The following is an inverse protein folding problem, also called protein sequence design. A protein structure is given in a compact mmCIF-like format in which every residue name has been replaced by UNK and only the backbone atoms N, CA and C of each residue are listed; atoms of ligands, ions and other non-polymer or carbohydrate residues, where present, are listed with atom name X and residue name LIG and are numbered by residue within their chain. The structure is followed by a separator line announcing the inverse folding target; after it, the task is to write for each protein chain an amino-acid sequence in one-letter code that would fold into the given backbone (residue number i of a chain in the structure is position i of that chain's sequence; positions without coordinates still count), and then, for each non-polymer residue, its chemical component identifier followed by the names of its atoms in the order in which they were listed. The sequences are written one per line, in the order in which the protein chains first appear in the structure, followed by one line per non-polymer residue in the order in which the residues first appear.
data_IF_877867821131
#
_entry.id   IF_877867821131
#
_cell.length_a   1.000
_cell.length_b   1.000
_cell.length_c   1.000
_cell.angle_alpha   90.00
_cell.angle_beta   90.00
_cell.angle_gamma   90.00
#
_symmetry.space_group_name_H-M   'P 1'
#
loop_
_entity.id
_entity.type
_entity.pdbx_description
1 polymer ?
#
# COMPACT_ATOMS: atom_id res chain seq x y z
N UNK A 1 -2.58 -8.27 0.25
CA UNK A 1 -3.56 -7.64 0.54
C UNK A 1 -2.02 -6.54 0.20
N UNK A 2 -3.24 -5.20 -0.93
CA UNK A 2 -1.98 -4.23 -1.14
C UNK A 2 -2.61 -2.56 -0.14
N UNK A 3 -2.03 -2.57 0.79
CA UNK A 3 -2.12 -1.01 1.41
C UNK A 3 -1.31 0.15 1.18
N UNK A 4 -2.35 1.12 0.97
CA UNK A 4 -2.17 2.36 0.12
C UNK A 4 -1.88 3.63 1.22
N UNK A 5 -0.35 4.33 1.29
CA UNK A 5 -0.53 5.55 2.16
C UNK A 5 -0.13 6.40 1.29
N UNK A 6 -1.15 7.40 1.80
CA UNK A 6 -0.84 8.91 1.19
C UNK A 6 0.64 9.47 1.57
N UNK A 7 1.53 9.90 0.22
CA UNK A 7 2.45 10.79 0.49
C UNK A 7 2.45 11.83 -0.62
N UNK A 8 2.88 12.75 0.42
CA UNK A 8 2.66 14.09 -0.41
C UNK A 8 4.38 14.80 0.31
N UNK A 9 4.81 14.64 -0.94
CA UNK A 9 6.55 15.89 -0.84
C UNK A 9 7.58 14.74 -1.66
N UNK A 10 8.63 15.94 -1.82
CA UNK A 10 10.02 16.16 -2.50
C UNK A 10 10.81 14.61 -2.40
N UNK A 11 10.52 14.11 -1.48
CA UNK A 11 11.19 13.04 -0.51
C UNK A 11 10.76 11.55 -0.19
N UNK A 12 9.96 11.78 -0.79
CA UNK A 12 8.79 10.22 -0.81
C UNK A 12 9.20 9.39 -2.07
N UNK A 13 9.65 8.05 -1.61
CA UNK A 13 10.59 7.48 -2.60
C UNK A 13 8.97 6.28 -3.15
N UNK A 14 8.94 5.70 -3.99
CA UNK A 14 8.41 4.87 -4.34
C UNK A 14 6.51 4.96 -4.63
N UNK A 15 6.70 6.15 -4.67
CA UNK A 15 5.38 6.73 -5.22
C UNK A 15 4.67 6.93 -6.59
N UNK A 16 3.65 6.84 -6.25
CA UNK A 16 2.72 6.52 -7.78
C UNK A 16 1.55 7.45 -7.74
N UNK A 17 1.35 7.75 -8.86
CA UNK A 17 -0.12 8.31 -9.04
C UNK A 17 -1.05 6.75 -9.10
N UNK A 18 -2.08 6.95 -8.38
CA UNK A 18 -3.17 6.03 -7.86
C UNK A 18 -4.20 6.04 -7.66
N UNK A 19 -5.08 5.49 -7.64
CA UNK A 19 -6.61 5.72 -6.97
C UNK A 19 -6.47 5.70 -5.26
N UNK A 20 -6.06 6.43 -4.89
CA UNK A 20 -6.56 6.33 -3.00
C UNK A 20 -7.50 5.80 -2.56
N UNK A 21 -7.61 4.99 -2.02
CA UNK A 21 -9.29 4.43 -1.67
C UNK A 21 -9.77 5.17 0.07
N UNK A 22 -8.81 5.27 0.58
CA UNK A 22 -8.74 6.40 1.38
C UNK A 22 -8.98 7.61 1.49
N UNK A 23 -8.52 8.11 -0.05
CA UNK A 23 -9.02 9.86 -0.04
C UNK A 23 -10.14 9.74 -0.96
N UNK A 24 -10.66 8.74 -1.87
CA UNK A 24 -11.62 8.64 -2.71
C UNK A 24 -11.15 9.37 -4.02
N UNK A 25 -9.91 9.43 -4.31
CA UNK A 25 -9.43 10.07 -5.44
C UNK A 25 -8.34 9.77 -6.09
N UNK A 26 -7.97 9.80 -7.10
CA UNK A 26 -6.31 9.91 -7.64
C UNK A 26 -5.28 10.90 -6.60
N UNK A 27 -3.97 10.21 -6.27
CA UNK A 27 -3.39 11.07 -5.08
C UNK A 27 -1.82 10.32 -5.96
N UNK A 28 -0.97 10.75 -5.29
CA UNK A 28 0.52 9.74 -5.35
C UNK A 28 0.25 9.28 -4.04
N UNK A 29 0.44 7.82 -4.20
CA UNK A 29 0.48 7.44 -2.68
C UNK A 29 1.20 6.02 -2.91
N UNK A 30 1.94 5.86 -1.73
CA UNK A 30 3.21 4.69 -1.56
C UNK A 30 2.28 3.04 -1.33
N UNK A 31 2.41 2.06 -2.37
CA UNK A 31 1.84 1.10 -2.28
C UNK A 31 2.59 0.10 -1.38
N UNK A 32 2.03 -0.70 -0.63
CA UNK A 32 3.38 -2.17 0.46
C UNK A 32 2.04 -2.93 0.35
N UNK A 33 2.91 -4.37 -0.33
CA UNK A 33 2.37 -5.73 -0.63
C UNK A 33 2.24 -6.52 0.27
N UNK A 34 1.50 -6.56 0.92
CA UNK A 34 1.48 -7.83 2.41
C UNK A 34 0.85 -9.46 2.03
N UNK A 35 1.64 -10.10 2.35
CA UNK A 35 1.09 -10.97 2.46
C UNK A 35 0.58 -11.49 3.85
N UNK A 36 -0.78 -12.17 4.38
CA UNK A 36 -1.25 -12.44 5.30
C UNK A 36 -1.69 -13.77 5.78
N UNK A 37 -1.66 -14.35 6.45
CA UNK A 37 -2.16 -15.81 7.14
C UNK A 37 -3.70 -15.56 7.00
N UNK A 38 -4.37 -15.95 6.75
CA UNK A 38 -6.08 -15.82 7.01
C UNK A 38 -6.33 -17.44 6.90
N UNK A 39 -6.96 -17.19 8.21
CA UNK A 39 -7.54 -18.78 8.58
C UNK A 39 -9.01 -18.59 8.74
N UNK A 40 -10.45 -19.33 8.41
CA UNK A 40 -11.48 -18.56 8.66
C UNK A 40 -12.15 -19.48 10.70
N UNK A 41 -12.00 -17.98 11.14
CA UNK A 41 -12.86 -18.24 12.31
C UNK A 41 -11.20 -17.72 13.40
N UNK A 42 -10.20 -17.49 12.77
CA UNK A 42 -8.68 -16.61 13.98
C UNK A 42 -8.71 -15.25 12.89
N UNK A 43 -7.98 -14.77 13.74
CA UNK A 43 -7.30 -13.09 13.41
C UNK A 43 -6.51 -13.33 12.16
N UNK A 44 -6.96 -12.24 11.39
CA UNK A 44 -5.92 -11.83 10.04
C UNK A 44 -4.70 -11.65 10.62
N UNK A 45 -3.19 -12.24 10.30
CA UNK A 45 -2.26 -11.45 10.64
C UNK A 45 -1.32 -11.36 9.65
N UNK A 46 -0.27 -10.18 9.16
CA UNK A 46 0.48 -10.14 7.95
C UNK A 46 1.95 -10.78 8.51
N UNK A 47 2.36 -12.27 7.31
CA UNK A 47 3.66 -12.43 7.80
C UNK A 47 4.89 -11.66 6.91
N UNK A 48 4.04 -11.22 5.94
CA UNK A 48 5.37 -10.63 5.02
C UNK A 48 4.95 -9.23 4.63
N UNK A 49 5.51 -8.12 4.70
CA UNK A 49 5.36 -7.28 3.64
C UNK A 49 6.68 -6.16 2.65
N UNK A 50 6.45 -5.76 1.44
CA UNK A 50 7.07 -5.48 0.96
C UNK A 50 6.99 -4.57 -0.14
N UNK A 51 7.64 -3.16 -0.03
CA UNK A 51 7.30 -1.94 -0.79
C UNK A 51 6.89 -1.62 -2.34
N UNK A 52 5.97 -1.70 -3.11
CA UNK A 52 6.06 -1.58 -4.08
C UNK A 52 6.66 -0.38 -4.76
N UNK A 53 8.03 -0.44 -5.58
CA UNK A 53 8.22 0.62 -6.38
C UNK A 53 7.83 0.82 -7.82
N UNK A 54 6.99 2.16 -8.05
CA UNK A 54 6.74 2.01 -9.27
C UNK A 54 7.94 2.45 -9.77
N UNK A 55 7.88 1.69 -11.31
CA UNK A 55 9.13 2.16 -12.31
C UNK A 55 8.97 3.78 -12.79
N UNK A 56 9.94 4.50 -12.32
CA UNK A 56 9.45 6.09 -12.64
C UNK A 56 9.93 6.39 -14.53
#
# INVERSE_FOLDING_TARGET
MTLLYLKKGNFSVGVARQYCGALGKIANCQSIVTWHYCEKGKEHFPFLGELFLSQS
#
